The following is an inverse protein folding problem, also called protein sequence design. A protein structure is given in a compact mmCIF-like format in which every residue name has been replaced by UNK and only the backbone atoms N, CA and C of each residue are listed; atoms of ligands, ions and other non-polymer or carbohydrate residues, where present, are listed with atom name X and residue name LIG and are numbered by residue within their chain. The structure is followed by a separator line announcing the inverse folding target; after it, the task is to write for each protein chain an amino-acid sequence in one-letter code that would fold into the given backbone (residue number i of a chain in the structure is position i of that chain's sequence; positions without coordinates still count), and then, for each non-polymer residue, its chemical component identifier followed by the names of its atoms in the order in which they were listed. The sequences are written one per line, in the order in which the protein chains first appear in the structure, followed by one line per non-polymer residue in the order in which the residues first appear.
data_IF_808254774146
#
_entry.id   IF_808254774146
#
_cell.length_a   1.000
_cell.length_b   1.000
_cell.length_c   1.000
_cell.angle_alpha   90.00
_cell.angle_beta   90.00
_cell.angle_gamma   90.00
#
_symmetry.space_group_name_H-M   'P 1'
#
loop_
_entity.id
_entity.type
_entity.pdbx_description
1 polymer ?
#
# COMPACT_ATOMS: atom_id res chain seq x y z
N UNK A 1 -48.36 16.22 8.51
CA UNK A 1 -47.09 16.48 7.62
C UNK A 1 -45.53 16.01 8.12
N UNK A 2 -45.31 15.15 7.69
CA UNK A 2 -44.01 14.65 8.27
C UNK A 2 -42.90 14.42 6.98
N UNK A 3 -41.61 15.29 7.86
CA UNK A 3 -40.52 15.57 7.37
C UNK A 3 -39.48 14.26 7.48
N UNK A 4 -39.65 13.78 6.40
CA UNK A 4 -38.98 12.15 6.26
C UNK A 4 -37.40 13.17 5.53
N UNK A 5 -36.78 13.19 6.76
CA UNK A 5 -35.10 13.72 6.79
C UNK A 5 -34.39 12.30 5.58
N UNK A 6 -34.10 12.73 4.59
CA UNK A 6 -33.32 11.32 4.02
C UNK A 6 -31.88 11.42 4.32
N UNK A 7 -31.42 10.92 5.19
CA UNK A 7 -29.91 10.71 5.33
C UNK A 7 -29.14 10.24 3.79
N UNK A 8 -28.67 10.94 3.42
CA UNK A 8 -27.93 10.70 1.95
C UNK A 8 -26.57 9.77 2.68
N UNK A 9 -26.69 8.21 2.71
CA UNK A 9 -25.06 7.22 3.11
C UNK A 9 -24.92 7.49 1.47
N UNK A 10 -23.44 8.07 1.55
CA UNK A 10 -23.07 8.13 0.32
C UNK A 10 -21.88 7.13 0.69
N UNK A 11 -22.19 5.66 0.43
CA UNK A 11 -21.84 4.67 0.15
C UNK A 11 -20.91 4.63 -0.74
N UNK A 12 -19.58 5.09 -0.83
CA UNK A 12 -18.85 4.29 -2.33
C UNK A 12 -18.58 2.63 -2.35
N UNK A 13 -19.60 2.98 -3.78
CA UNK A 13 -19.73 1.49 -4.27
C UNK A 13 -18.42 0.71 -4.48
N UNK A 14 -18.09 0.16 -3.59
CA UNK A 14 -16.85 -0.59 -3.21
C UNK A 14 -16.81 -2.20 -4.06
N UNK A 15 -17.63 -2.32 -4.92
CA UNK A 15 -18.42 -3.54 -5.72
C UNK A 15 -17.04 -4.84 -5.45
N UNK A 16 -15.73 -3.96 -6.00
CA UNK A 16 -15.02 -5.01 -5.96
C UNK A 16 -13.94 -5.47 -5.13
N UNK A 17 -14.05 -5.14 -3.77
CA UNK A 17 -13.81 -5.55 -2.51
C UNK A 17 -11.79 -5.50 -2.45
N UNK A 18 -11.40 -6.63 -2.60
CA UNK A 18 -10.24 -6.49 -1.86
C UNK A 18 -9.59 -6.57 -4.06
N UNK A 19 -8.93 -5.68 -4.32
CA UNK A 19 -8.59 -5.63 -5.72
C UNK A 19 -6.97 -5.86 -6.08
N UNK A 20 -6.90 -7.06 -6.59
CA UNK A 20 -5.24 -7.61 -6.59
C UNK A 20 -4.75 -7.62 -8.50
N UNK A 21 -3.69 -6.93 -8.50
CA UNK A 21 -3.34 -7.18 -10.16
C UNK A 21 -2.17 -8.24 -10.06
N UNK A 22 -2.72 -8.79 -11.16
CA UNK A 22 -1.99 -10.51 -11.48
C UNK A 22 -1.56 -10.53 -12.95
N UNK A 23 0.34 -10.75 -12.93
CA UNK A 23 0.68 -10.68 -14.36
C UNK A 23 1.67 -12.29 -14.54
N UNK A 24 0.92 -13.37 -13.73
CA UNK A 24 1.61 -14.46 -14.02
C UNK A 24 2.93 -14.69 -13.26
N UNK A 25 3.91 -13.12 -12.49
CA UNK A 25 4.55 -13.71 -11.81
C UNK A 25 4.64 -14.65 -10.45
N UNK A 26 5.72 -14.94 -9.79
CA UNK A 26 5.58 -15.34 -8.94
C UNK A 26 5.17 -14.24 -7.50
N UNK A 27 5.63 -12.70 -7.83
CA UNK A 27 5.22 -11.80 -6.49
C UNK A 27 3.79 -11.63 -6.70
N UNK A 28 2.97 -11.63 -7.85
CA UNK A 28 1.90 -11.47 -7.86
C UNK A 28 0.90 -12.68 -7.78
N UNK A 29 1.77 -13.74 -7.75
CA UNK A 29 0.80 -15.11 -7.21
C UNK A 29 0.65 -15.37 -5.36
N UNK A 30 1.91 -14.22 -5.05
CA UNK A 30 2.12 -13.95 -3.26
C UNK A 30 1.03 -12.71 -3.52
N UNK A 31 0.78 -11.91 -3.71
CA UNK A 31 0.04 -10.61 -3.56
C UNK A 31 -1.50 -11.75 -3.75
N UNK A 32 -1.69 -12.81 -4.67
CA UNK A 32 -3.02 -13.05 -4.56
C UNK A 32 -3.61 -13.80 -3.44
N UNK A 33 -2.32 -14.63 -2.99
CA UNK A 33 -2.75 -15.49 -1.58
C UNK A 33 -2.75 -14.16 -0.44
N UNK A 34 -2.18 -13.46 -0.41
CA UNK A 34 -2.41 -12.22 0.51
C UNK A 34 -3.59 -11.79 0.00
N UNK A 35 -3.70 -11.31 -0.49
CA UNK A 35 -5.05 -10.68 -1.21
C UNK A 35 -6.41 -11.41 -0.42
N UNK A 36 -6.32 -12.98 -0.41
CA UNK A 36 -7.25 -13.74 -0.29
C UNK A 36 -7.19 -13.64 1.27
N UNK A 37 -6.14 -13.52 2.13
CA UNK A 37 -6.19 -13.38 3.82
C UNK A 37 -6.76 -11.75 4.23
N UNK A 38 -6.55 -11.22 3.16
CA UNK A 38 -7.63 -10.08 3.48
C UNK A 38 -8.94 -9.81 3.06
N UNK A 39 -9.15 -10.30 1.87
CA UNK A 39 -11.03 -10.25 1.44
C UNK A 39 -11.73 -11.58 2.63
N UNK A 40 -10.99 -12.09 3.41
CA UNK A 40 -12.09 -13.04 4.26
C UNK A 40 -11.78 -12.02 5.52
N UNK A 41 -10.44 -11.58 5.79
CA UNK A 41 -10.26 -10.45 7.11
C UNK A 41 -11.69 -9.33 7.22
N UNK A 42 -11.43 -8.88 5.86
CA UNK A 42 -12.50 -7.63 5.75
C UNK A 42 -13.93 -8.48 5.06
N UNK A 43 -14.16 -9.87 4.76
CA UNK A 43 -15.88 -10.22 4.38
C UNK A 43 -16.08 -9.63 3.44
N UNK A 44 -15.30 -9.54 2.55
CA UNK A 44 -15.54 -8.91 1.19
C UNK A 44 -15.06 -9.68 -0.01
N UNK A 45 -15.49 -9.51 -1.47
CA UNK A 45 -15.28 -9.85 -2.51
C UNK A 45 -13.44 -9.82 -2.87
N UNK A 46 -12.74 -11.01 -3.12
CA UNK A 46 -11.49 -11.31 -3.81
C UNK A 46 -11.82 -10.81 -5.45
N UNK A 47 -11.36 -9.67 -6.22
CA UNK A 47 -10.89 -9.46 -7.29
C UNK A 47 -9.36 -9.69 -8.22
N UNK A 48 -9.53 -10.11 -8.85
CA UNK A 48 -8.44 -10.42 -9.23
C UNK A 48 -8.41 -10.50 -10.74
N UNK A 49 -7.53 -9.28 -11.13
CA UNK A 49 -7.56 -8.61 -12.35
C UNK A 49 -5.67 -8.75 -13.35
N UNK A 50 -6.16 -9.16 -14.51
CA UNK A 50 -5.12 -9.25 -15.15
C UNK A 50 -5.26 -8.08 -16.35
N UNK A 51 -4.23 -7.04 -16.40
CA UNK A 51 -4.52 -6.17 -17.49
C UNK A 51 -3.17 -6.29 -18.95
N UNK A 52 -4.30 -6.09 -20.23
CA UNK A 52 -3.30 -6.50 -21.32
C UNK A 52 -3.73 -5.30 -22.24
N UNK A 53 -2.06 -4.75 -22.95
CA UNK A 53 -2.35 -3.60 -23.90
C UNK A 53 -2.59 -4.01 -25.26
N UNK A 54 -3.57 -3.12 -26.06
CA UNK A 54 -3.80 -3.19 -27.06
C UNK A 54 -2.11 -2.85 -28.02
N UNK A 55 -2.34 -3.52 -28.98
CA UNK A 55 -1.11 -3.31 -29.65
C UNK A 55 -1.36 -1.90 -30.62
N UNK A 56 -0.52 -1.21 -30.58
CA UNK A 56 -1.10 0.18 -31.26
C UNK A 56 -0.04 -0.45 -32.61
N UNK A 57 -0.29 -0.96 -33.81
CA UNK A 57 -0.09 -1.33 -35.01
C UNK A 57 -0.27 -0.35 -35.71
N UNK A 58 0.92 -0.34 -36.35
CA UNK A 58 1.19 0.77 -37.71
C UNK A 58 1.30 -0.25 -38.80
N UNK A 59 0.21 -1.05 -39.42
CA UNK A 59 0.56 -1.57 -40.52
C UNK A 59 1.26 -0.86 -42.03
N UNK A 60 2.40 -1.21 -42.04
CA UNK A 60 2.98 -0.77 -43.28
C UNK A 60 2.86 -0.64 -44.56
N UNK A 61 1.87 -2.04 -45.04
CA UNK A 61 1.02 -2.61 -46.08
C UNK A 61 -0.03 -3.48 -45.75
N UNK A 62 -0.89 -3.71 -46.90
CA UNK A 62 -1.76 -4.75 -46.56
C UNK A 62 -1.78 -6.13 -46.15
N UNK A 63 -0.28 -6.32 -46.62
CA UNK A 63 0.01 -8.30 -47.13
C UNK A 63 0.56 -8.22 -45.34
N UNK A 64 0.78 -7.30 -44.69
CA UNK A 64 1.03 -7.32 -43.09
C UNK A 64 0.24 -7.87 -41.91
N UNK A 65 -1.36 -7.38 -42.69
CA UNK A 65 -1.96 -7.49 -41.46
C UNK A 65 -2.11 -9.34 -41.36
N UNK A 66 -2.65 -9.06 -39.84
CA UNK A 66 -3.21 -10.79 -39.29
C UNK A 66 -3.72 -11.68 -39.62
N UNK A 67 -3.76 -12.47 -39.47
CA UNK A 67 -5.64 -13.14 -39.79
C UNK A 67 -6.25 -13.67 -38.70
N UNK A 68 -5.44 -13.37 -37.44
CA UNK A 68 -6.61 -12.97 -36.00
C UNK A 68 -6.43 -11.30 -35.94
N UNK A 69 -7.61 -11.11 -35.19
CA UNK A 69 -6.88 -9.44 -34.69
C UNK A 69 -5.90 -9.84 -33.29
N UNK A 70 -4.95 -8.89 -33.50
CA UNK A 70 -3.96 -9.00 -32.22
C UNK A 70 -4.68 -8.23 -31.03
N UNK A 71 -5.76 -7.51 -31.14
CA UNK A 71 -6.68 -7.62 -29.62
C UNK A 71 -7.12 -8.84 -28.99
N UNK A 72 -7.32 -9.88 -30.01
CA UNK A 72 -8.21 -11.22 -29.27
C UNK A 72 -6.80 -12.08 -29.41
N UNK A 73 -5.78 -11.76 -29.88
CA UNK A 73 -4.34 -12.35 -28.92
C UNK A 73 -4.11 -12.43 -27.56
N UNK A 74 -4.05 -11.10 -27.69
CA UNK A 74 -3.54 -10.39 -26.16
C UNK A 74 -4.59 -10.83 -25.40
N UNK A 75 -5.62 -10.37 -25.36
CA UNK A 75 -7.09 -10.69 -24.27
C UNK A 75 -6.65 -12.93 -24.27
N UNK A 76 -6.66 -13.07 -24.85
CA UNK A 76 -6.87 -14.80 -25.11
C UNK A 76 -5.55 -14.93 -24.22
N UNK A 77 -4.28 -14.24 -24.26
CA UNK A 77 -2.82 -14.76 -23.47
C UNK A 77 -3.26 -14.34 -21.63
N UNK A 78 -3.92 -12.68 -21.92
CA UNK A 78 -4.26 -12.40 -20.46
C UNK A 78 -5.50 -13.35 -19.72
N UNK A 79 -6.48 -13.89 -20.81
CA UNK A 79 -7.75 -14.94 -19.60
C UNK A 79 -6.67 -16.11 -19.48
N UNK A 80 -5.47 -16.67 -20.30
CA UNK A 80 -4.40 -18.17 -19.92
C UNK A 80 -4.02 -17.57 -18.84
N UNK A 81 -3.25 -16.47 -19.08
CA UNK A 81 -2.52 -16.32 -17.10
C UNK A 81 -3.67 -16.22 -15.78
N UNK A 82 -4.46 -15.21 -15.83
CA UNK A 82 -5.79 -15.51 -15.04
C UNK A 82 -6.45 -16.54 -14.43
N UNK A 83 -6.11 -17.77 -15.65
CA UNK A 83 -6.65 -19.43 -15.13
C UNK A 83 -5.59 -19.32 -13.98
N UNK A 84 -3.71 -18.84 -13.98
CA UNK A 84 -3.26 -19.51 -13.08
C UNK A 84 -3.75 -19.04 -11.65
N UNK A 85 -4.49 -17.59 -11.79
CA UNK A 85 -4.92 -17.10 -10.97
C UNK A 85 -6.24 -18.06 -10.44
N UNK A 86 -6.85 -18.27 -10.83
CA UNK A 86 -7.80 -19.48 -10.80
C UNK A 86 -7.16 -20.63 -10.30
N UNK A 87 -6.22 -21.72 -10.68
CA UNK A 87 -5.78 -22.39 -10.19
C UNK A 87 -5.39 -22.03 -8.60
N UNK A 88 -4.38 -20.88 -8.06
CA UNK A 88 -3.97 -20.66 -6.44
C UNK A 88 -4.99 -19.92 -6.06
N UNK A 89 -6.37 -20.24 -6.30
CA UNK A 89 -7.59 -19.88 -5.19
C UNK A 89 -8.25 -20.89 -5.41
N UNK A 90 -7.82 -22.39 -5.62
CA UNK A 90 -8.43 -23.20 -5.74
C UNK A 90 -9.54 -23.61 -4.25
N UNK A 91 -8.55 -23.97 -3.55
CA UNK A 91 -8.70 -23.93 -1.86
C UNK A 91 -9.65 -22.62 -0.97
N UNK A 92 -9.87 -21.47 -1.91
CA UNK A 92 -10.33 -20.11 -1.17
C UNK A 92 -11.87 -20.16 -1.31
N UNK A 93 -12.11 -20.56 -0.39
CA UNK A 93 -14.22 -20.25 -0.31
C UNK A 93 -14.54 -19.11 -0.01
N UNK A 94 -14.22 -18.54 -0.09
CA UNK A 94 -14.49 -16.86 -0.50
C UNK A 94 -15.31 -16.74 -1.36
N UNK A 95 -16.09 -15.24 -1.29
CA UNK A 95 -16.64 -14.92 -2.79
C UNK A 95 -15.00 -14.53 -3.38
N UNK A 96 -15.15 -14.65 -4.94
CA UNK A 96 -14.06 -14.72 -6.17
C UNK A 96 -14.40 -14.03 -7.29
N UNK A 97 -13.91 -12.46 -8.02
CA UNK A 97 -14.12 -12.74 -9.50
C UNK A 97 -13.02 -12.32 -9.96
N UNK A 98 -13.07 -12.53 -11.56
CA UNK A 98 -11.41 -12.67 -12.20
C UNK A 98 -12.11 -11.61 -13.40
N UNK A 99 -11.18 -10.97 -14.19
CA UNK A 99 -10.99 -10.01 -14.59
C UNK A 99 -10.38 -9.98 -15.59
N UNK A 100 -10.56 -10.08 -16.96
CA UNK A 100 -9.19 -9.25 -18.12
C UNK A 100 -9.76 -8.05 -18.18
N UNK A 101 -9.04 -6.49 -18.29
CA UNK A 101 -9.39 -5.17 -18.98
C UNK A 101 -7.94 -4.89 -19.75
N UNK A 102 -8.71 -4.62 -21.11
CA UNK A 102 -7.99 -3.65 -21.89
C UNK A 102 -7.23 -1.95 -21.33
N UNK A 103 -5.74 -2.03 -21.36
CA UNK A 103 -4.93 -1.03 -20.91
C UNK A 103 -3.79 -1.45 -19.98
N UNK A 104 -2.79 -0.07 -20.02
CA UNK A 104 -2.04 -0.41 -18.89
C UNK A 104 -2.18 -0.46 -17.70
N UNK A 105 -1.28 -1.55 -17.41
CA UNK A 105 -1.32 -2.21 -15.99
C UNK A 105 -1.89 -1.20 -14.71
N UNK A 106 -0.63 -0.16 -14.56
CA UNK A 106 -0.67 0.60 -13.87
C UNK A 106 -2.12 1.42 -14.60
N UNK A 107 -2.74 1.89 -15.08
CA UNK A 107 -3.58 2.73 -15.60
C UNK A 107 -5.34 1.92 -15.09
N UNK A 108 -4.94 0.73 -15.36
CA UNK A 108 -6.55 -0.29 -14.92
C UNK A 108 -6.50 0.33 -13.56
N UNK A 109 -5.80 -0.91 -13.42
CA UNK A 109 -5.58 -0.85 -11.88
C UNK A 109 -6.06 0.89 -10.69
N UNK A 110 -5.06 1.52 -11.34
CA UNK A 110 -5.76 3.53 -10.35
C UNK A 110 -7.59 3.66 -11.04
N UNK A 111 -7.79 3.01 -12.37
CA UNK A 111 -9.01 3.31 -12.55
C UNK A 111 -10.06 1.96 -11.34
N UNK A 112 -9.55 1.33 -11.57
CA UNK A 112 -10.74 0.21 -10.54
C UNK A 112 -10.41 0.15 -9.40
N UNK A 113 -9.45 1.45 -8.70
CA UNK A 113 -9.33 1.37 -7.33
C UNK A 113 -10.40 2.54 -6.93
N UNK A 114 -11.15 3.02 -7.90
CA UNK A 114 -12.04 3.83 -7.66
C UNK A 114 -13.02 3.33 -6.85
N UNK A 115 -13.70 1.56 -7.01
CA UNK A 115 -14.61 0.97 -6.94
C UNK A 115 -13.94 -0.06 -5.72
N UNK A 116 -12.33 0.28 -5.32
CA UNK A 116 -12.15 -1.23 -4.52
C UNK A 116 -11.61 -0.79 -2.95
N UNK A 117 -11.81 -1.49 -2.00
CA UNK A 117 -11.80 -0.81 -0.67
C UNK A 117 -9.94 -0.97 -0.82
N UNK A 118 -9.20 -1.62 -0.89
CA UNK A 118 -7.83 -1.83 -1.37
C UNK A 118 -7.45 -2.25 -2.48
N UNK A 119 -5.79 -2.12 -2.91
CA UNK A 119 -5.24 -2.63 -4.08
C UNK A 119 -3.98 -3.21 -3.91
N UNK A 120 -4.03 -4.63 -3.90
CA UNK A 120 -2.82 -5.41 -3.76
C UNK A 120 -2.25 -5.72 -5.13
N UNK A 121 -0.98 -5.43 -4.91
CA UNK A 121 0.51 -5.93 -5.50
C UNK A 121 1.38 -6.41 -5.62
N UNK A 122 2.12 -7.00 -6.19
CA UNK A 122 3.49 -7.83 -5.81
C UNK A 122 4.41 -6.39 -6.13
N UNK A 123 5.32 -6.45 -5.05
CA UNK A 123 6.55 -5.30 -5.33
C UNK A 123 7.03 -4.90 -6.90
N UNK A 124 7.62 -6.20 -7.84
CA UNK A 124 7.74 -6.45 -8.98
C UNK A 124 6.69 -7.45 -9.94
N UNK A 125 6.63 -7.29 -11.39
CA UNK A 125 5.87 -8.29 -11.89
C UNK A 125 7.26 -8.62 -12.84
N UNK A 126 6.39 -9.64 -14.18
CA UNK A 126 7.37 -10.43 -15.18
C UNK A 126 8.63 -9.86 -15.85
N UNK A 127 8.66 -8.69 -15.66
CA UNK A 127 9.77 -7.71 -16.46
C UNK A 127 10.96 -7.00 -15.56
N UNK A 128 10.77 -7.75 -14.27
CA UNK A 128 12.01 -7.20 -13.33
C UNK A 128 13.45 -7.41 -13.20
N UNK A 129 14.22 -6.44 -13.37
CA UNK A 129 15.79 -6.56 -13.14
C UNK A 129 16.08 -7.32 -11.60
N UNK A 130 16.81 -8.11 -11.79
CA UNK A 130 17.61 -8.51 -10.96
C UNK A 130 17.84 -7.56 -9.90
N UNK A 131 17.01 -7.07 -8.63
CA UNK A 131 17.56 -5.92 -8.18
C UNK A 131 16.62 -5.28 -6.82
N UNK A 132 16.51 -4.86 -5.90
CA UNK A 132 15.64 -4.43 -5.19
C UNK A 132 14.99 -2.99 -5.96
N UNK A 133 14.48 -2.66 -6.88
CA UNK A 133 13.62 -1.59 -7.28
C UNK A 133 12.31 -1.91 -7.48
N UNK A 134 11.34 -1.56 -7.21
CA UNK A 134 10.18 -1.76 -7.45
C UNK A 134 9.58 -1.52 -8.83
N UNK A 135 8.55 -2.03 -8.99
CA UNK A 135 8.30 -2.34 -10.53
C UNK A 135 7.37 -0.80 -11.02
N UNK A 136 7.07 -0.80 -12.19
CA UNK A 136 6.25 0.20 -12.57
C UNK A 136 4.60 0.16 -12.07
N UNK A 137 4.20 -0.68 -11.71
CA UNK A 137 2.85 -0.86 -11.50
C UNK A 137 3.01 -0.13 -9.47
N UNK A 138 3.69 -1.10 -9.09
CA UNK A 138 4.13 -1.09 -7.67
C UNK A 138 4.32 0.37 -7.10
N UNK A 139 5.29 0.78 -8.22
CA UNK A 139 5.70 2.55 -8.07
C UNK A 139 4.78 3.85 -8.45
N UNK A 140 3.30 3.38 -8.97
CA UNK A 140 2.30 4.43 -10.06
C UNK A 140 1.14 4.27 -8.65
N UNK A 141 0.86 2.96 -8.90
CA UNK A 141 -0.32 3.16 -7.90
C UNK A 141 -0.36 3.73 -6.25
N UNK A 142 0.76 3.63 -5.54
CA UNK A 142 0.33 4.07 -4.15
C UNK A 142 0.28 5.37 -4.61
N UNK A 143 1.14 6.40 -5.49
CA UNK A 143 0.71 7.63 -6.12
C UNK A 143 -0.80 8.43 -6.54
N UNK A 144 -1.53 7.65 -6.79
CA UNK A 144 -2.13 7.70 -7.78
C UNK A 144 -3.69 6.46 -7.80
N UNK A 145 -3.53 6.16 -6.85
CA UNK A 145 -4.88 4.93 -6.32
C UNK A 145 -5.93 6.16 -5.72
N UNK A 146 -7.42 5.44 -5.63
CA UNK A 146 -8.22 6.11 -5.11
C UNK A 146 -8.42 5.37 -3.84
N UNK A 147 -8.15 4.36 -3.61
CA UNK A 147 -8.10 3.18 -2.39
C UNK A 147 -6.94 3.08 -1.87
N UNK A 148 -6.70 2.78 -0.46
CA UNK A 148 -4.97 2.57 0.15
C UNK A 148 -4.68 1.15 -1.07
N UNK A 149 -2.98 1.17 -1.19
CA UNK A 149 -2.55 0.61 -2.05
C UNK A 149 -1.51 -0.35 -1.02
N UNK A 150 -1.73 -1.62 -1.04
CA UNK A 150 -0.47 -2.89 -0.33
C UNK A 150 0.08 -3.42 -1.33
N UNK A 151 1.42 -3.21 -1.10
CA UNK A 151 2.93 -3.81 -1.83
C UNK A 151 3.30 -4.69 -1.00
N UNK A 152 3.37 -5.53 -1.66
CA UNK A 152 3.69 -7.50 -1.00
C UNK A 152 5.02 -7.63 -1.69
N UNK A 153 6.14 -7.64 -0.99
CA UNK A 153 7.73 -7.68 -0.95
C UNK A 153 7.68 -9.42 -1.11
N UNK A 154 8.75 -9.24 -1.81
CA UNK A 154 9.38 -11.17 -2.34
C UNK A 154 9.81 -11.61 -0.75
N UNK A 155 9.84 -11.25 0.54
CA UNK A 155 10.42 -11.60 1.09
C UNK A 155 9.22 -11.82 2.52
N UNK A 156 8.04 -11.61 2.16
CA UNK A 156 6.60 -11.54 3.00
C UNK A 156 6.07 -13.13 2.56
N UNK A 157 6.88 -14.12 4.09
CA UNK A 157 6.32 -15.34 4.08
C UNK A 157 5.07 -15.11 5.01
N UNK A 158 4.14 -16.20 4.66
CA UNK A 158 2.82 -16.29 5.23
C UNK A 158 2.76 -15.95 6.97
N UNK A 159 3.85 -16.41 7.27
CA UNK A 159 4.45 -16.49 9.07
C UNK A 159 4.28 -14.82 9.70
N UNK A 160 5.07 -14.08 8.91
CA UNK A 160 5.41 -12.52 9.12
C UNK A 160 3.85 -11.90 8.53
N UNK A 161 2.94 -12.43 7.86
CA UNK A 161 1.15 -11.37 7.21
C UNK A 161 0.73 -11.69 8.67
N UNK A 162 0.78 -12.79 9.50
CA UNK A 162 -0.32 -12.97 10.87
C UNK A 162 0.04 -12.85 11.93
N UNK A 163 1.46 -11.85 12.26
CA UNK A 163 2.17 -11.77 13.43
C UNK A 163 3.05 -10.52 13.36
N UNK A 164 2.55 -9.86 14.46
CA UNK A 164 3.48 -8.41 14.90
C UNK A 164 2.09 -7.18 14.94
N UNK A 165 2.91 -6.44 15.50
CA UNK A 165 2.17 -5.06 15.34
C UNK A 165 1.67 -4.52 13.69
N UNK A 166 0.39 -3.85 13.72
CA UNK A 166 0.64 -2.87 12.44
C UNK A 166 1.03 -1.62 13.13
N UNK A 167 2.08 -1.17 12.46
CA UNK A 167 3.07 0.09 12.35
C UNK A 167 2.72 0.92 11.62
N UNK A 168 2.17 2.16 11.94
CA UNK A 168 1.88 3.45 11.00
C UNK A 168 3.17 4.62 11.69
N UNK A 169 3.50 4.85 10.24
CA UNK A 169 4.44 6.44 10.54
C UNK A 169 3.75 7.71 10.57
N UNK A 170 4.03 8.31 11.52
CA UNK A 170 3.05 9.60 11.75
C UNK A 170 3.94 10.63 11.84
N UNK A 171 3.55 11.94 10.49
CA UNK A 171 4.86 12.99 10.54
C UNK A 171 4.49 14.14 11.03
N UNK A 172 3.18 14.12 11.92
CA UNK A 172 1.73 15.07 12.01
C UNK A 172 1.24 16.17 10.41
N UNK A 173 1.46 15.73 9.59
CA UNK A 173 0.66 16.27 8.24
C UNK A 173 -0.87 15.14 8.22
N UNK A 174 -1.43 16.34 7.36
CA UNK A 174 -3.06 15.68 7.28
C UNK A 174 -3.30 14.42 6.59
N UNK A 175 -2.11 13.99 5.83
CA UNK A 175 -2.03 12.94 5.18
C UNK A 175 -1.45 11.30 6.04
N UNK A 176 -1.08 11.77 7.21
CA UNK A 176 -0.16 10.65 8.19
C UNK A 176 -1.24 10.61 8.88
N UNK A 177 -2.23 11.63 9.09
CA UNK A 177 -3.44 11.82 10.14
C UNK A 177 -4.12 10.73 9.56
N UNK A 178 -4.76 10.74 8.28
CA UNK A 178 -5.49 9.75 7.74
C UNK A 178 -5.26 8.61 7.98
N UNK A 179 -4.10 8.17 7.42
CA UNK A 179 -2.98 6.81 7.12
C UNK A 179 -3.37 6.13 8.81
N UNK A 180 -2.83 6.97 9.95
CA UNK A 180 -3.04 6.75 11.33
C UNK A 180 -4.74 6.14 11.64
N UNK A 181 -5.80 6.06 11.17
CA UNK A 181 -6.69 6.06 11.24
C UNK A 181 -7.20 4.98 10.41
N UNK A 182 -6.60 4.84 9.32
CA UNK A 182 -6.73 3.71 8.67
C UNK A 182 -5.93 2.84 9.05
N UNK A 183 -4.71 2.53 9.97
CA UNK A 183 -4.14 1.76 10.60
C UNK A 183 -4.77 1.38 11.70
N UNK A 184 -5.53 2.08 12.12
CA UNK A 184 -5.99 1.76 13.52
C UNK A 184 -7.43 0.99 13.16
N UNK A 185 -8.31 1.09 11.93
CA UNK A 185 -9.16 -0.14 11.55
C UNK A 185 -8.23 -1.04 10.95
N UNK A 186 -7.33 -0.88 10.34
CA UNK A 186 -6.39 -2.44 9.93
C UNK A 186 -6.06 -2.90 11.00
N UNK A 187 -5.34 -2.07 12.38
CA UNK A 187 -4.91 -3.22 13.15
C UNK A 187 -6.10 -4.12 14.10
N UNK A 188 -7.19 -3.23 14.14
CA UNK A 188 -8.98 -3.86 14.66
C UNK A 188 -9.00 -5.26 14.38
N UNK A 189 -9.50 -4.70 12.97
CA UNK A 189 -9.79 -5.48 11.89
C UNK A 189 -8.58 -7.37 11.77
N UNK A 190 -7.83 -6.72 12.25
CA UNK A 190 -6.55 -8.26 12.57
C UNK A 190 -6.86 -8.51 14.01
N UNK A 191 -7.13 -7.79 14.65
CA UNK A 191 -7.10 -7.91 15.98
C UNK A 191 -5.10 -7.93 16.49
N UNK A 192 -4.89 -7.35 16.02
CA UNK A 192 -3.32 -6.68 16.35
C UNK A 192 -2.98 -5.67 16.97
N UNK A 193 -2.02 -5.21 18.10
CA UNK A 193 -1.59 -4.09 18.14
C UNK A 193 -1.27 -3.30 17.06
N UNK A 194 -1.48 -1.79 17.46
CA UNK A 194 -1.33 -0.81 16.46
C UNK A 194 0.20 0.61 17.33
N UNK A 195 1.11 0.54 16.41
CA UNK A 195 2.58 0.60 17.13
C UNK A 195 2.50 2.32 16.10
N UNK A 196 2.50 3.11 16.70
CA UNK A 196 2.48 4.88 16.47
C UNK A 196 3.71 5.23 16.74
N UNK A 197 4.59 5.59 15.13
CA UNK A 197 6.44 5.75 15.16
C UNK A 197 6.61 6.82 14.64
N UNK A 198 6.64 7.65 14.74
CA UNK A 198 7.54 8.99 14.96
C UNK A 198 8.96 8.77 14.80
N UNK A 199 9.69 8.92 13.43
CA UNK A 199 11.33 9.32 13.62
C UNK A 199 11.67 10.81 13.94
N UNK A 200 12.61 10.84 14.59
CA UNK A 200 13.03 11.76 14.83
C UNK A 200 14.62 11.76 14.00
N UNK A 201 14.83 12.68 12.89
CA UNK A 201 16.03 12.57 12.19
C UNK A 201 17.78 13.15 13.15
N UNK A 202 18.49 11.97 12.86
CA UNK A 202 19.48 12.39 13.61
C UNK A 202 20.02 13.91 13.06
N UNK A 203 20.46 14.34 13.68
CA UNK A 203 21.05 15.88 13.50
C UNK A 203 22.11 16.02 12.52
N UNK A 204 22.62 14.78 12.02
CA UNK A 204 24.08 14.81 11.46
C UNK A 204 23.92 15.77 10.04
N UNK A 205 23.36 16.11 9.52
CA UNK A 205 23.09 16.86 8.42
C UNK A 205 23.60 18.40 8.71
N UNK A 206 22.91 18.98 10.01
CA UNK A 206 23.33 20.17 10.94
C UNK A 206 25.40 20.16 11.23
N UNK A 207 25.51 18.95 11.45
CA UNK A 207 27.09 18.82 11.81
C UNK A 207 27.95 19.09 10.86
N UNK A 208 27.52 18.69 9.39
CA UNK A 208 28.16 19.00 8.46
C UNK A 208 28.59 20.15 8.26
N UNK A 209 27.30 21.05 8.11
CA UNK A 209 27.54 22.80 7.84
C UNK A 209 28.18 23.26 9.29
N UNK A 210 27.71 23.47 10.54
CA UNK A 210 28.01 23.67 11.36
C UNK A 210 28.81 22.51 12.66
N UNK A 211 30.02 22.24 11.96
CA UNK A 211 30.44 21.41 13.10
C UNK A 211 30.98 21.43 14.79
N UNK A 212 30.67 22.63 14.99
CA UNK A 212 30.94 23.64 16.47
C UNK A 212 29.48 23.66 16.80
N UNK A 213 28.43 23.22 16.15
CA UNK A 213 26.97 23.26 16.92
C UNK A 213 27.19 21.82 17.51
N UNK A 214 27.25 21.46 18.93
CA UNK A 214 27.47 20.09 19.09
C UNK A 214 25.72 20.55 19.30
N UNK A 215 25.10 19.69 18.35
CA UNK A 215 23.28 19.59 18.52
C UNK A 215 23.43 18.46 20.70
N UNK A 216 23.16 19.43 21.50
CA UNK A 216 23.57 18.83 22.92
C UNK A 216 22.56 17.66 23.10
N UNK A 217 22.92 16.75 23.77
CA UNK A 217 22.09 15.33 23.70
C UNK A 217 20.82 15.81 24.56
N UNK A 218 20.82 17.09 24.88
CA UNK A 218 19.72 17.45 25.78
C UNK A 218 18.40 17.98 24.40
N UNK A 219 19.11 18.51 23.37
CA UNK A 219 18.32 19.42 22.71
C UNK A 219 17.83 18.11 22.20
N UNK A 220 18.02 16.73 21.41
CA UNK A 220 17.70 15.85 20.52
C UNK A 220 16.68 14.88 21.90
N UNK A 221 17.00 14.84 23.57
CA UNK A 221 16.55 14.36 24.40
C UNK A 221 14.88 15.63 24.48
N UNK A 222 14.71 16.83 24.71
CA UNK A 222 14.01 17.67 24.71
C UNK A 222 12.91 17.37 23.43
N UNK A 223 13.52 16.87 22.48
CA UNK A 223 12.46 16.77 20.80
C UNK A 223 11.63 16.02 21.26
N UNK A 224 12.54 14.77 21.40
CA UNK A 224 12.54 13.14 21.92
C UNK A 224 10.75 13.49 22.69
N UNK A 225 11.38 13.75 23.60
CA UNK A 225 9.68 14.11 24.53
C UNK A 225 8.52 15.04 24.16
N UNK A 226 8.94 16.08 23.51
CA UNK A 226 7.84 16.79 23.18
C UNK A 226 7.06 15.83 21.80
N UNK A 227 7.73 15.28 20.76
CA UNK A 227 6.94 14.45 20.17
C UNK A 227 6.57 12.44 20.61
N UNK A 228 7.10 12.57 22.00
CA UNK A 228 6.90 11.39 22.60
C UNK A 228 5.30 12.01 23.59
N UNK A 229 5.37 12.94 24.11
CA UNK A 229 4.15 14.13 24.61
C UNK A 229 2.44 13.92 23.51
N UNK A 230 3.24 14.66 22.16
CA UNK A 230 2.44 15.05 21.04
C UNK A 230 2.00 13.35 20.58
N UNK A 231 2.98 12.48 20.77
CA UNK A 231 2.15 11.18 19.66
C UNK A 231 1.06 10.47 20.55
N UNK A 232 1.45 10.31 22.31
CA UNK A 232 0.38 9.87 23.40
C UNK A 232 -0.82 10.68 23.12
N UNK A 233 -1.24 12.16 23.16
CA UNK A 233 -2.13 12.57 22.39
C UNK A 233 -2.90 12.30 21.38
N UNK A 234 -2.24 11.89 20.18
CA UNK A 234 -3.06 11.07 19.14
C UNK A 234 -3.56 9.73 19.72
N UNK A 235 -2.58 9.60 20.15
CA UNK A 235 -3.12 7.55 20.96
C UNK A 235 -4.32 7.63 21.36
N UNK A 236 -4.80 8.69 23.01
CA UNK A 236 -5.46 8.75 23.28
C UNK A 236 -6.76 9.15 22.65
N UNK A 237 -6.55 10.04 21.19
CA UNK A 237 -7.39 10.39 20.63
C UNK A 237 -8.09 8.61 19.49
N UNK A 238 -7.33 8.42 19.34
CA UNK A 238 -7.44 6.80 18.77
C UNK A 238 -8.27 5.94 19.40
N UNK A 239 -8.12 5.67 21.08
CA UNK A 239 -8.51 5.17 22.21
C UNK A 239 -9.61 5.50 22.22
N UNK A 240 -10.53 6.90 22.27
CA UNK A 240 -11.60 7.17 21.91
C UNK A 240 -12.90 6.69 20.92
N UNK A 241 -12.27 6.38 20.18
CA UNK A 241 -12.73 5.48 19.09
C UNK A 241 -12.51 4.21 18.36
N UNK A 242 -11.38 3.77 18.88
CA UNK A 242 -10.93 1.99 19.08
C UNK A 242 -10.41 1.93 20.71
N UNK A 243 -11.46 2.28 21.77
CA UNK A 243 -11.74 1.47 22.47
C UNK A 243 -11.06 -0.32 23.01
N UNK A 244 -11.34 -1.06 22.31
CA UNK A 244 -10.72 -2.46 22.14
C UNK A 244 -9.54 -2.33 21.77
N UNK A 245 -8.30 -1.29 20.86
CA UNK A 245 -7.36 -1.62 20.57
C UNK A 245 -6.25 -1.38 21.35
N UNK A 246 -5.14 -1.83 21.25
CA UNK A 246 -4.24 -1.95 22.05
C UNK A 246 -3.00 -0.99 21.34
N UNK A 247 -2.68 0.11 22.15
CA UNK A 247 -1.66 1.05 20.97
C UNK A 247 -0.50 0.87 21.82
N UNK A 248 0.82 1.65 21.24
CA UNK A 248 1.99 1.57 21.52
C UNK A 248 2.17 2.86 21.13
N UNK A 249 3.36 3.74 21.45
CA UNK A 249 4.25 4.71 21.22
C UNK A 249 5.66 4.63 21.07
N UNK A 250 6.52 4.78 19.95
CA UNK A 250 7.38 4.94 19.74
C UNK A 250 8.74 6.06 18.85
N UNK A 251 9.51 7.15 19.82
CA UNK A 251 9.87 8.22 19.30
C UNK A 251 11.57 7.62 18.96
N UNK A 252 11.75 6.85 17.66
CA UNK A 252 13.15 6.63 17.52
C UNK A 252 14.00 7.68 17.13
N UNK A 253 15.07 7.72 17.05
CA UNK A 253 16.42 8.97 16.62
C UNK A 253 17.23 8.21 15.52
N UNK A 254 16.78 8.61 14.19
CA UNK A 254 17.60 7.74 13.10
C UNK A 254 17.42 8.55 11.66
N UNK A 255 17.72 7.80 10.54
CA UNK A 255 17.28 8.35 9.05
C UNK A 255 15.87 7.57 9.39
N UNK A 256 14.66 8.59 8.75
CA UNK A 256 12.97 8.13 8.93
C UNK A 256 13.10 6.95 8.18
N UNK A 257 14.00 6.82 6.31
CA UNK A 257 13.66 5.46 5.97
C UNK A 257 14.28 4.56 6.11
N UNK A 258 15.29 4.56 6.89
CA UNK A 258 16.34 3.36 7.43
C UNK A 258 15.31 2.94 8.83
N UNK A 259 14.80 3.29 9.29
CA UNK A 259 14.12 3.12 10.44
C UNK A 259 13.10 2.23 10.47
N UNK A 260 12.47 2.61 9.25
CA UNK A 260 11.12 2.19 9.27
C UNK A 260 11.02 0.50 8.29
N UNK A 261 12.09 1.01 7.68
CA UNK A 261 12.60 -0.40 7.06
C UNK A 261 13.26 -1.25 7.74
N UNK A 262 13.56 -0.74 9.05
CA UNK A 262 13.95 -2.11 9.88
C UNK A 262 12.88 -2.49 10.86
N UNK A 263 12.11 -1.45 11.28
CA UNK A 263 10.89 -1.81 12.23
C UNK A 263 9.32 -2.45 10.83
N UNK A 264 9.43 -2.48 9.89
CA UNK A 264 8.81 -3.30 8.89
C UNK A 264 9.00 -4.80 9.10
N UNK A 265 9.96 -5.07 9.13
CA UNK A 265 11.07 -6.67 9.42
C UNK A 265 10.20 -6.90 10.75
N UNK A 266 9.61 -6.55 11.43
CA UNK A 266 8.80 -7.03 12.67
C UNK A 266 7.18 -6.98 12.90
N UNK A 267 7.07 -6.06 11.72
CA UNK A 267 5.59 -5.64 11.41
C UNK A 267 4.76 -6.38 10.73
N UNK A 268 2.97 -7.31 11.19
CA UNK A 268 2.39 -8.07 9.82
C UNK A 268 2.33 -6.90 8.59
N UNK A 269 1.70 -5.46 8.95
CA UNK A 269 1.79 -4.17 7.86
C UNK A 269 2.06 -2.69 9.03
N UNK A 270 3.05 -2.19 7.46
CA UNK A 270 3.63 -0.85 8.06
C UNK A 270 2.72 -0.29 7.23
N UNK A 271 2.02 0.96 7.70
CA UNK A 271 0.98 1.82 6.85
C UNK A 271 1.60 3.05 6.84
N UNK A 272 1.47 3.96 5.87
CA UNK A 272 2.24 5.28 5.60
C UNK A 272 1.43 5.86 4.57
N UNK A 273 1.33 7.53 4.59
CA UNK A 273 0.64 8.24 4.14
C UNK A 273 1.89 8.35 2.85
N UNK A 274 0.50 8.79 1.47
CA UNK A 274 1.38 9.07 0.22
C UNK A 274 2.42 10.14 0.33
N UNK A 275 2.32 11.29 1.43
CA UNK A 275 2.82 12.32 1.75
C UNK A 275 3.13 12.89 3.26
N UNK A 276 4.32 13.53 3.03
CA UNK A 276 4.22 14.27 4.63
C UNK A 276 4.73 15.55 4.24
N UNK A 277 5.20 16.42 5.53
CA UNK A 277 5.82 17.58 5.70
C UNK A 277 6.64 18.06 4.39
N UNK A 278 6.95 17.73 3.79
CA UNK A 278 7.85 17.96 2.72
C UNK A 278 7.32 19.01 1.47
N UNK A 279 8.11 20.05 1.37
CA UNK A 279 7.16 21.19 0.44
C UNK A 279 7.23 21.11 -0.87
N UNK A 280 7.62 20.15 -1.66
CA UNK A 280 7.52 19.59 -3.21
C UNK A 280 5.96 19.35 -3.27
N UNK A 281 5.02 20.07 -3.84
CA UNK A 281 3.73 19.77 -4.10
C UNK A 281 3.89 18.82 -5.43
N UNK A 282 4.80 19.17 -5.78
CA UNK A 282 4.60 18.01 -7.33
C UNK A 282 4.86 16.62 -7.41
N UNK A 283 5.73 16.26 -5.97
CA UNK A 283 6.01 14.89 -5.91
C UNK A 283 5.00 14.00 -5.69
N UNK A 284 4.21 12.93 -6.47
CA UNK A 284 2.87 12.55 -6.15
C UNK A 284 2.88 11.31 -4.99
N UNK A 285 4.50 10.84 -4.50
CA UNK A 285 4.91 10.21 -3.48
C UNK A 285 6.37 10.30 -2.81
N UNK A 286 6.02 10.58 -1.41
CA UNK A 286 7.22 10.92 -0.50
C UNK A 286 8.40 10.19 -0.46
N UNK A 287 9.35 11.01 -0.49
CA UNK A 287 11.07 10.49 -0.14
C UNK A 287 10.92 9.46 0.57
N UNK A 288 10.30 8.92 2.08
CA UNK A 288 10.44 8.09 2.47
C UNK A 288 9.42 7.03 2.58
N UNK A 289 8.35 6.94 2.07
CA UNK A 289 7.28 6.39 1.29
C UNK A 289 7.84 5.30 0.66
N UNK A 290 8.63 6.31 -0.61
CA UNK A 290 9.73 5.44 -1.32
C UNK A 290 10.67 4.87 -1.51
N UNK A 291 11.41 5.43 -0.33
CA UNK A 291 12.14 4.77 0.39
C UNK A 291 12.23 3.14 0.51
N UNK A 292 10.71 3.60 1.69
CA UNK A 292 10.15 2.17 2.59
C UNK A 292 9.94 0.57 1.83
N UNK A 293 9.01 1.27 0.70
CA UNK A 293 8.06 0.76 -0.38
C UNK A 293 10.07 0.36 -1.08
N UNK A 294 10.76 0.50 -1.63
CA UNK A 294 11.63 -0.18 -2.34
C UNK A 294 12.47 -1.03 -1.44
N UNK A 295 12.74 -1.12 -0.05
CA UNK A 295 13.85 -1.53 1.12
C UNK A 295 12.95 -2.23 2.05
N UNK A 296 11.65 -2.45 1.99
CA UNK A 296 11.09 -2.92 2.81
C UNK A 296 11.01 -4.85 2.92
N UNK A 297 10.76 -5.64 3.63
CA UNK A 297 10.73 -6.91 3.92
C UNK A 297 9.71 -7.40 4.16
N UNK A 298 8.79 -6.41 4.80
CA UNK A 298 7.05 -6.43 5.43
C UNK A 298 6.29 -5.78 4.17
N UNK A 299 4.73 -6.40 4.08
CA UNK A 299 3.68 -5.59 3.43
C UNK A 299 3.71 -4.57 4.06
N UNK A 300 3.37 -3.46 2.95
CA UNK A 300 3.54 -2.17 3.03
C UNK A 300 2.49 -1.47 2.30
N UNK A 301 1.29 -0.76 3.51
CA UNK A 301 -0.14 -0.05 2.87
C UNK A 301 0.15 1.70 2.83
N UNK A 302 0.29 2.04 1.60
CA UNK A 302 0.26 3.20 1.11
C UNK A 302 -1.22 3.92 1.12
N UNK A 303 -1.52 5.23 1.89
CA UNK A 303 -3.17 5.61 2.30
C UNK A 303 -2.76 6.60 0.95
N UNK A 304 -3.94 7.06 0.08
CA UNK A 304 -3.93 8.52 -0.72
C UNK A 304 -4.77 9.55 0.46
N UNK A 305 -4.70 10.76 0.44
CA UNK A 305 -4.53 12.01 0.71
C UNK A 305 -6.11 12.08 0.18
#
# INVERSE_FOLDING_TARGET
MSAQSSSSESGLNQELGVLVGFDGSELAAQAVRYGAIEAERRKTVLTVVTAYELPTMIYPNMASIPSEPEDDKAKKEAEKTLTEAVELLHDYSGEKSFRTAPGNSAGVLVTLSADAEVVIVGARGRGGFMGRVLGSVSTALPAHAHCPTIVVPERSTSASADSGPVVVAVDGSDTGRVAMFTAAAEAATRGAELELVVVLPAGEEWLYWYPDLELSSEVTSRRQKQLTEGLEKEAATLSEQFPDLTLTTSVPVGDPTETLVEISSRAQLTVLGTRGRGRIRSALLGSVSRGVLNHTEGPVMVVPS
#
